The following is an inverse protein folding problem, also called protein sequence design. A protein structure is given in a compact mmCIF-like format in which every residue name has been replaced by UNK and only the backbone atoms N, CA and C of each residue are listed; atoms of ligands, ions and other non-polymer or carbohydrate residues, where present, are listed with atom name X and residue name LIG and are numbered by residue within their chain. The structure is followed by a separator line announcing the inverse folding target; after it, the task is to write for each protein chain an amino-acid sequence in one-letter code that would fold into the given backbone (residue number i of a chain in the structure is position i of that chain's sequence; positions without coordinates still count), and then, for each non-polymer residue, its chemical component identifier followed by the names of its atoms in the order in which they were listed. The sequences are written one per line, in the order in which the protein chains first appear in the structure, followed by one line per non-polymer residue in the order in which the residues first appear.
data_IF_527810307708
#
_entry.id   IF_527810307708
#
_cell.length_a   1.000
_cell.length_b   1.000
_cell.length_c   1.000
_cell.angle_alpha   90.00
_cell.angle_beta   90.00
_cell.angle_gamma   90.00
#
_symmetry.space_group_name_H-M   'P 1'
#
loop_
_entity.id
_entity.type
_entity.pdbx_description
1 polymer ?
#
# COMPACT_ATOMS: atom_id res chain seq x y z
N UNK A 1 14.52 3.39 26.99
CA UNK A 1 15.47 4.37 26.04
C UNK A 1 14.34 4.49 25.19
N UNK A 2 14.20 5.83 25.27
CA UNK A 2 13.06 6.79 24.22
C UNK A 2 13.62 6.18 22.53
N UNK A 3 12.87 5.52 21.89
CA UNK A 3 13.43 5.66 20.41
C UNK A 3 13.72 6.86 19.85
N UNK A 4 15.02 7.05 19.79
CA UNK A 4 15.57 8.33 18.67
C UNK A 4 15.11 8.00 17.56
N UNK A 5 13.85 9.18 17.47
CA UNK A 5 13.37 8.91 16.14
C UNK A 5 13.97 8.95 15.24
N UNK A 6 14.14 7.96 14.45
CA UNK A 6 15.45 7.90 12.75
C UNK A 6 14.29 9.03 11.94
N UNK A 7 15.27 10.08 11.32
CA UNK A 7 14.46 11.17 10.61
C UNK A 7 14.52 10.38 9.27
N UNK A 8 13.15 10.71 8.66
CA UNK A 8 12.44 10.20 7.99
C UNK A 8 13.43 10.91 5.88
N UNK A 9 13.74 10.22 5.14
CA UNK A 9 14.10 10.83 4.05
C UNK A 9 13.47 11.35 3.06
N UNK A 10 13.48 12.66 3.36
CA UNK A 10 12.55 13.59 2.64
C UNK A 10 12.93 13.61 1.26
N UNK A 11 13.62 12.95 0.65
CA UNK A 11 14.28 13.12 -1.17
C UNK A 11 12.87 13.07 -1.87
N UNK A 12 12.54 13.49 -2.81
CA UNK A 12 12.20 13.23 -4.02
C UNK A 12 12.53 13.04 -4.97
N UNK A 13 12.17 11.71 -5.17
CA UNK A 13 13.41 10.95 -6.46
C UNK A 13 12.31 10.17 -7.79
N UNK A 14 12.83 11.22 -8.76
CA UNK A 14 12.38 10.06 -10.09
C UNK A 14 12.97 9.12 -9.99
N UNK A 15 12.08 8.07 -10.37
CA UNK A 15 12.45 6.48 -11.11
C UNK A 15 12.07 6.79 -12.33
N UNK A 16 12.91 6.48 -13.35
CA UNK A 16 12.85 6.71 -14.93
C UNK A 16 11.66 5.39 -15.20
N UNK A 17 11.42 5.19 -15.81
CA UNK A 17 10.87 4.27 -16.70
C UNK A 17 11.60 2.99 -17.53
N UNK A 18 11.32 1.49 -17.23
CA UNK A 18 12.64 0.89 -17.15
C UNK A 18 12.07 -0.45 -18.13
N UNK A 19 12.93 -0.89 -18.80
CA UNK A 19 12.72 -2.00 -19.64
C UNK A 19 13.32 -3.57 -18.94
N UNK A 20 12.28 -4.75 -18.81
CA UNK A 20 12.63 -5.58 -17.80
C UNK A 20 12.94 -6.92 -19.10
N UNK A 21 13.66 -8.00 -18.90
CA UNK A 21 13.33 -9.25 -19.31
C UNK A 21 12.43 -10.06 -19.06
N UNK A 22 11.84 -11.18 -19.62
CA UNK A 22 10.82 -11.98 -19.51
C UNK A 22 11.50 -12.65 -18.05
N UNK A 23 10.13 -12.83 -17.03
CA UNK A 23 10.84 -13.82 -16.08
C UNK A 23 11.29 -12.79 -14.92
N UNK A 24 11.74 -11.35 -14.85
CA UNK A 24 12.21 -10.70 -14.01
C UNK A 24 11.22 -10.83 -12.73
N UNK A 25 12.40 -10.55 -11.81
CA UNK A 25 11.81 -10.47 -10.27
C UNK A 25 11.53 -8.87 -10.20
N UNK A 26 10.54 -8.44 -9.46
CA UNK A 26 11.11 -6.88 -8.38
C UNK A 26 10.88 -7.00 -7.11
N UNK A 27 12.43 -6.57 -6.80
CA UNK A 27 12.53 -6.40 -5.08
C UNK A 27 11.95 -5.66 -4.83
N UNK A 28 11.20 -5.88 -3.58
CA UNK A 28 10.33 -5.24 -2.38
C UNK A 28 10.87 -5.12 -0.89
N UNK A 29 11.16 -4.00 -0.48
CA UNK A 29 12.11 -3.42 0.10
C UNK A 29 10.96 -3.21 1.57
N UNK A 30 11.71 -2.73 3.01
CA UNK A 30 10.81 -2.70 4.09
C UNK A 30 10.83 -1.63 4.70
N UNK A 31 11.18 -0.84 4.02
CA UNK A 31 10.73 0.87 4.23
C UNK A 31 9.90 1.59 5.04
N UNK A 32 8.95 1.05 4.84
CA UNK A 32 7.85 1.18 6.38
C UNK A 32 7.86 1.12 7.54
N UNK A 33 9.27 -0.18 7.95
CA UNK A 33 9.87 0.02 9.01
C UNK A 33 11.16 0.06 9.61
N UNK A 34 11.58 0.50 8.48
CA UNK A 34 12.84 0.45 8.27
C UNK A 34 13.68 1.76 8.31
N UNK A 35 13.04 2.39 8.54
CA UNK A 35 13.41 4.39 8.39
C UNK A 35 14.19 4.81 8.59
N UNK A 36 15.14 5.54 7.76
CA UNK A 36 16.26 6.34 7.58
C UNK A 36 16.62 7.06 6.59
N UNK A 37 17.84 7.14 6.52
CA UNK A 37 18.56 7.99 5.23
C UNK A 37 19.79 6.96 5.03
N UNK A 38 19.77 6.99 3.26
CA UNK A 38 18.66 6.73 2.33
C UNK A 38 18.03 5.85 2.85
N UNK A 39 16.49 6.14 2.86
CA UNK A 39 15.40 4.81 2.60
C UNK A 39 15.23 3.37 2.44
N UNK A 40 16.51 3.78 1.26
CA UNK A 40 16.82 2.01 0.88
C UNK A 40 17.92 2.67 -0.23
N UNK A 41 18.75 1.44 -0.07
CA UNK A 41 19.89 1.65 -1.51
C UNK A 41 19.80 0.66 -2.62
N UNK A 42 19.75 1.03 -3.79
CA UNK A 42 19.22 -0.33 -5.10
C UNK A 42 19.64 0.31 -6.28
N UNK A 43 20.01 -0.89 -6.91
CA UNK A 43 20.78 -0.53 -8.32
C UNK A 43 19.63 -0.80 -9.32
N UNK A 44 18.38 -1.23 -8.71
CA UNK A 44 17.53 -1.43 -9.71
C UNK A 44 16.19 -0.77 -9.74
N UNK A 45 16.15 0.65 -9.42
CA UNK A 45 15.44 2.38 -9.02
C UNK A 45 15.91 3.22 -9.49
N UNK A 46 16.94 3.13 -10.61
CA UNK A 46 17.50 4.49 -11.05
C UNK A 46 18.56 5.30 -10.25
N UNK A 47 19.07 5.98 -10.62
CA UNK A 47 20.34 6.79 -9.93
C UNK A 47 20.28 7.56 -8.76
N UNK A 48 18.42 7.85 -8.26
CA UNK A 48 18.30 8.16 -7.09
C UNK A 48 18.58 7.31 -5.98
N UNK A 49 18.28 5.76 -6.32
CA UNK A 49 18.45 4.51 -5.39
C UNK A 49 20.50 4.34 -5.45
N UNK A 50 21.04 4.59 -6.21
CA UNK A 50 22.02 4.26 -6.81
C UNK A 50 22.68 4.36 -5.39
N UNK A 51 24.02 3.52 -4.53
CA UNK A 51 24.76 4.01 -4.05
C UNK A 51 25.57 5.26 -3.81
N UNK A 52 25.93 6.23 -3.28
CA UNK A 52 26.81 7.45 -3.39
C UNK A 52 28.38 7.09 -3.27
N UNK A 53 28.73 7.77 -4.59
CA UNK A 53 29.94 7.69 -4.74
C UNK A 53 31.02 8.28 -3.17
N UNK A 54 31.97 7.55 -2.84
CA UNK A 54 32.89 7.83 -1.22
C UNK A 54 31.64 7.37 -0.34
N UNK A 55 30.86 6.99 -0.49
CA UNK A 55 29.83 6.90 0.86
C UNK A 55 30.15 5.07 1.05
N UNK A 56 29.92 4.96 2.71
CA UNK A 56 29.71 3.30 2.90
C UNK A 56 28.27 2.94 2.77
N UNK A 57 27.45 3.58 2.00
CA UNK A 57 25.94 2.50 1.48
C UNK A 57 26.41 1.64 1.10
N UNK A 58 25.71 0.50 1.68
CA UNK A 58 25.45 -1.14 1.07
C UNK A 58 24.32 -1.40 0.18
N UNK A 59 23.89 -2.06 -0.81
CA UNK A 59 22.96 -2.52 -1.37
C UNK A 59 21.82 -3.16 -0.04
N UNK A 60 21.06 -2.32 -0.55
CA UNK A 60 19.59 -3.10 0.92
C UNK A 60 19.00 -4.61 0.49
N UNK A 61 19.52 -5.50 1.30
CA UNK A 61 18.79 -6.64 1.41
C UNK A 61 17.03 -6.33 0.98
N UNK A 62 16.66 -7.29 -0.05
CA UNK A 62 15.43 -7.01 -0.30
C UNK A 62 14.51 -7.94 1.19
N UNK A 63 12.87 -7.31 1.28
CA UNK A 63 12.29 -8.16 1.71
C UNK A 63 11.73 -9.51 1.44
N UNK A 64 11.64 -9.35 -0.05
CA UNK A 64 11.59 -10.19 -0.60
C UNK A 64 10.76 -9.75 -2.32
N UNK A 65 10.16 -10.49 -2.98
CA UNK A 65 10.15 -10.28 -4.59
C UNK A 65 9.15 -10.68 -5.28
N UNK A 66 8.34 -9.81 -6.08
CA UNK A 66 7.02 -10.54 -6.87
C UNK A 66 7.15 -10.08 -8.69
N UNK A 67 6.86 -10.71 -9.20
CA UNK A 67 7.20 -10.94 -10.78
C UNK A 67 7.46 -9.58 -10.77
N UNK A 68 8.13 -9.03 -11.73
CA UNK A 68 7.98 -8.33 -12.67
C UNK A 68 7.66 -8.30 -14.09
N UNK A 69 6.86 -6.79 -14.79
CA UNK A 69 6.45 -6.58 -16.20
C UNK A 69 7.57 -6.04 -16.97
N UNK A 70 7.14 -6.53 -18.06
CA UNK A 70 8.18 -5.43 -19.31
C UNK A 70 8.96 -4.50 -19.20
N UNK A 71 7.76 -3.61 -18.87
CA UNK A 71 7.78 -2.11 -18.81
C UNK A 71 7.01 -1.60 -17.89
N UNK A 72 7.95 -0.68 -17.40
CA UNK A 72 6.97 0.34 -16.34
C UNK A 72 7.24 1.91 -16.65
N UNK A 73 6.69 2.11 -16.17
CA UNK A 73 6.02 4.30 -15.99
C UNK A 73 7.09 4.45 -15.29
N UNK A 74 7.71 5.70 -15.66
CA UNK A 74 8.67 6.58 -14.61
C UNK A 74 7.87 7.39 -13.59
N UNK A 75 8.09 6.93 -12.19
CA UNK A 75 7.31 8.12 -11.43
C UNK A 75 8.35 8.63 -10.18
N UNK A 76 7.59 9.94 -9.66
CA UNK A 76 7.83 10.80 -8.42
C UNK A 76 7.76 9.90 -7.16
N UNK A 77 8.45 9.34 -6.34
CA UNK A 77 8.84 8.37 -5.52
C UNK A 77 9.54 9.08 -4.07
N UNK A 78 8.57 9.55 -2.99
CA UNK A 78 8.83 9.53 -1.69
C UNK A 78 8.73 8.64 -1.13
N UNK A 79 8.01 8.83 0.75
CA UNK A 79 7.89 7.79 1.38
C UNK A 79 6.90 6.71 0.89
N UNK A 80 6.04 6.87 -0.37
CA UNK A 80 5.42 6.66 -1.01
C UNK A 80 5.72 6.92 -2.33
N UNK A 81 5.14 5.85 -3.47
CA UNK A 81 4.91 6.63 -4.80
C UNK A 81 3.94 7.71 -5.01
N UNK A 82 3.96 8.76 -5.50
CA UNK A 82 3.54 10.19 -5.48
C UNK A 82 2.39 10.36 -6.69
N UNK A 83 2.83 10.10 -7.89
CA UNK A 83 2.82 10.30 -9.30
C UNK A 83 3.40 9.88 -10.09
N UNK A 84 2.46 8.90 -11.36
CA UNK A 84 3.65 8.83 -12.75
C UNK A 84 3.57 9.85 -13.79
N UNK A 85 4.35 9.51 -15.08
CA UNK A 85 4.61 10.20 -16.04
C UNK A 85 3.17 10.07 -16.77
N UNK A 86 2.19 9.02 -16.69
CA UNK A 86 1.10 9.54 -17.29
C UNK A 86 0.09 9.92 -16.18
N UNK A 87 0.07 10.60 -15.33
CA UNK A 87 -0.95 11.46 -14.77
C UNK A 87 -1.76 10.50 -13.99
N UNK A 88 -1.06 9.72 -13.24
CA UNK A 88 -1.52 8.88 -12.13
C UNK A 88 -1.49 8.88 -10.90
N UNK A 89 -2.19 9.95 -9.73
CA UNK A 89 -1.35 10.13 -8.59
C UNK A 89 -1.75 9.34 -7.54
N UNK A 90 -1.57 9.51 -6.55
CA UNK A 90 -1.71 8.13 -5.08
C UNK A 90 -1.37 9.70 -3.99
N UNK A 91 -2.17 9.88 -3.01
CA UNK A 91 -1.92 10.01 -1.86
C UNK A 91 -2.06 9.23 -1.01
N UNK A 92 -1.81 9.69 0.93
CA UNK A 92 -1.93 8.46 1.38
C UNK A 92 -2.14 8.81 2.86
N UNK A 93 -2.80 8.13 3.56
CA UNK A 93 -2.87 8.28 5.09
C UNK A 93 -3.13 7.07 5.75
N UNK A 94 -2.40 6.97 7.33
CA UNK A 94 -2.49 5.80 8.07
C UNK A 94 -3.75 5.83 8.46
N UNK A 95 -4.53 5.06 9.16
CA UNK A 95 -5.53 4.34 9.53
C UNK A 95 -5.50 3.36 10.76
N UNK A 96 -6.51 3.67 11.43
CA UNK A 96 -6.44 2.75 12.61
C UNK A 96 -7.76 1.61 11.97
N UNK A 97 -7.06 0.25 12.37
CA UNK A 97 -7.96 -0.92 11.91
C UNK A 97 -7.95 -1.98 13.06
N UNK A 98 -8.92 -2.63 13.14
CA UNK A 98 -8.92 -3.78 14.36
C UNK A 98 -8.02 -5.13 14.19
N UNK A 99 -7.52 -5.00 12.73
CA UNK A 99 -6.48 -6.15 12.56
C UNK A 99 -4.87 -5.22 12.64
N UNK A 100 -3.74 -6.43 12.34
CA UNK A 100 -2.34 -6.28 12.31
C UNK A 100 -1.92 -7.08 11.85
N UNK A 101 -0.61 -7.06 10.58
CA UNK A 101 -0.04 -7.73 9.96
C UNK A 101 1.07 -7.21 10.10
N UNK A 102 1.90 -8.28 10.30
CA UNK A 102 3.62 -8.63 10.00
C UNK A 102 4.39 -8.58 8.85
N UNK A 103 5.44 -7.88 8.49
CA UNK A 103 6.68 -8.14 7.47
C UNK A 103 7.15 -9.30 7.78
N UNK A 104 7.95 -10.13 6.44
CA UNK A 104 8.46 -11.57 6.73
C UNK A 104 9.74 -11.59 7.17
N UNK A 105 10.45 -10.28 7.48
CA UNK A 105 11.54 -10.06 8.51
C UNK A 105 11.45 -9.96 9.87
N UNK A 106 10.27 -10.04 10.07
CA UNK A 106 9.70 -10.26 11.84
C UNK A 106 9.55 -11.57 12.38
N UNK A 107 9.65 -12.54 13.56
CA UNK A 107 9.14 -13.48 13.67
C UNK A 107 7.78 -13.67 13.33
N UNK A 108 6.94 -14.65 12.69
CA UNK A 108 5.98 -15.50 12.34
C UNK A 108 5.33 -13.96 11.05
N UNK A 109 6.21 -13.08 10.65
CA UNK A 109 5.60 -12.65 9.27
C UNK A 109 5.20 -13.19 8.37
N UNK A 110 4.43 -12.91 7.46
CA UNK A 110 3.87 -13.19 6.52
C UNK A 110 3.01 -12.48 5.49
N UNK A 111 3.66 -10.98 5.94
CA UNK A 111 3.09 -10.03 4.67
C UNK A 111 4.64 -8.93 4.07
N UNK A 112 4.21 -9.01 2.66
CA UNK A 112 5.52 -8.84 1.75
C UNK A 112 5.58 -6.80 1.74
N UNK A 113 4.36 -6.79 1.72
CA UNK A 113 3.87 -5.44 0.84
C UNK A 113 3.76 -4.23 1.80
N UNK A 114 3.67 -3.52 2.10
CA UNK A 114 3.76 -2.44 2.70
C UNK A 114 3.14 -1.30 1.45
N UNK A 115 2.07 -0.08 2.09
CA UNK A 115 2.15 0.48 1.06
C UNK A 115 2.48 1.48 0.28
N UNK A 116 3.63 1.62 1.17
CA UNK A 116 5.07 2.26 0.34
C UNK A 116 5.20 1.53 -1.29
N UNK A 117 5.35 0.01 -0.82
CA UNK A 117 5.50 -0.47 -2.12
C UNK A 117 4.36 -0.80 -2.94
N UNK A 118 2.95 -0.93 -2.68
CA UNK A 118 2.12 -0.90 -2.81
C UNK A 118 1.42 0.26 -4.19
N UNK A 119 2.02 1.41 -3.60
CA UNK A 119 1.61 2.32 -4.30
C UNK A 119 2.68 2.47 -5.63
N UNK A 120 3.90 2.34 -5.16
CA UNK A 120 5.07 2.14 -6.17
C UNK A 120 4.72 1.31 -7.21
N UNK A 121 4.64 0.47 -7.08
CA UNK A 121 4.48 -1.58 -7.80
C UNK A 121 3.45 -0.53 -8.64
N UNK A 122 2.02 0.05 -8.33
CA UNK A 122 0.26 0.45 -8.69
C UNK A 122 1.20 1.73 -9.86
N UNK A 123 1.68 2.97 -9.36
CA UNK A 123 2.23 3.79 -10.51
C UNK A 123 3.48 2.82 -11.35
N UNK A 124 4.00 2.53 -11.56
CA UNK A 124 5.34 1.69 -12.46
C UNK A 124 3.94 0.86 -13.57
N UNK A 125 2.79 0.43 -13.06
CA UNK A 125 2.29 -0.57 -13.89
C UNK A 125 0.83 0.37 -14.26
N UNK A 126 0.03 1.22 -14.42
CA UNK A 126 -0.74 1.72 -14.55
C UNK A 126 -1.33 3.09 -14.93
N UNK A 127 -1.68 3.16 -15.70
CA UNK A 127 -2.72 4.37 -16.08
C UNK A 127 -4.00 4.89 -15.86
N UNK A 128 -4.39 4.17 -14.99
CA UNK A 128 -5.84 4.60 -15.03
C UNK A 128 -6.14 3.92 -13.04
N UNK A 129 -6.48 4.82 -12.14
CA UNK A 129 -6.81 5.13 -10.59
C UNK A 129 -7.78 3.89 -10.39
N UNK A 130 -8.28 3.39 -11.50
CA UNK A 130 -8.93 1.79 -11.14
C UNK A 130 -7.91 0.69 -11.41
N UNK A 131 -7.03 0.56 -12.29
CA UNK A 131 -5.72 -0.13 -12.70
C UNK A 131 -5.29 -0.16 -11.44
N UNK A 132 -4.87 0.66 -10.70
CA UNK A 132 -3.92 0.92 -9.40
C UNK A 132 -4.67 0.25 -8.37
N UNK A 133 -5.61 0.60 -7.80
CA UNK A 133 -6.97 -0.46 -6.82
C UNK A 133 -6.62 -1.26 -7.47
N UNK A 134 -7.04 -2.17 -8.20
CA UNK A 134 -7.19 -3.44 -8.73
C UNK A 134 -5.89 -4.17 -7.91
N UNK A 135 -4.80 -3.43 -8.82
CA UNK A 135 -3.57 -3.78 -8.98
C UNK A 135 -2.95 -4.17 -7.40
N UNK A 136 -2.99 -2.96 -6.28
CA UNK A 136 -2.53 -2.87 -5.33
C UNK A 136 -3.58 -4.03 -4.35
N UNK A 137 -4.84 -4.21 -4.85
CA UNK A 137 -5.85 -4.77 -3.65
C UNK A 137 -5.48 -6.64 -4.54
N UNK A 138 -5.06 -6.91 -5.39
CA UNK A 138 -4.91 -8.44 -6.18
C UNK A 138 -3.45 -8.61 -5.04
N UNK A 139 -1.97 -7.40 -5.28
CA UNK A 139 -1.34 -7.92 -4.82
C UNK A 139 -1.30 -8.01 -3.66
N UNK A 140 -1.69 -7.27 -2.67
CA UNK A 140 -1.99 -7.54 -1.49
C UNK A 140 -2.66 -8.67 -0.52
N UNK A 141 -3.86 -9.03 -1.59
CA UNK A 141 -4.37 -10.30 -1.30
C UNK A 141 -3.44 -11.52 -1.35
N UNK A 142 -2.43 -11.43 -2.74
CA UNK A 142 -1.79 -12.52 -2.79
C UNK A 142 -0.31 -12.62 -1.63
N UNK A 143 0.31 -11.52 -1.62
CA UNK A 143 1.37 -11.35 -1.17
C UNK A 143 1.79 -11.02 0.27
N UNK A 144 -0.14 -10.45 0.81
CA UNK A 144 -0.07 -9.58 2.24
C UNK A 144 0.10 -8.44 2.22
N UNK A 145 -0.51 -8.19 3.06
CA UNK A 145 -0.09 -6.42 3.93
C UNK A 145 0.33 -6.35 5.09
N UNK A 146 1.20 -5.17 5.45
CA UNK A 146 1.22 -4.98 6.90
C UNK A 146 1.32 -3.18 6.57
N UNK A 147 1.00 -2.86 7.67
CA UNK A 147 0.85 -1.34 7.89
C UNK A 147 2.15 -0.82 9.08
N UNK A 148 2.54 0.55 8.92
CA UNK A 148 3.54 1.13 9.20
C UNK A 148 3.70 0.66 10.88
N UNK A 149 3.22 0.62 11.50
CA UNK A 149 3.11 0.52 13.20
C UNK A 149 3.09 -0.92 13.44
N UNK A 150 3.19 -2.18 12.66
CA UNK A 150 3.47 -3.05 12.91
C UNK A 150 5.01 -3.54 12.96
N UNK A 151 4.96 -2.78 14.55
CA UNK A 151 6.96 -3.40 14.70
C UNK A 151 6.79 -3.97 15.65
N UNK A 152 5.92 -4.50 16.89
CA UNK A 152 5.97 -4.95 18.07
C UNK A 152 4.61 -5.85 17.89
N UNK A 153 4.93 -7.40 17.79
CA UNK A 153 3.96 -8.90 17.90
C UNK A 153 3.36 -8.57 19.23
N UNK A 154 4.20 -7.99 20.21
CA UNK A 154 3.53 -8.36 21.85
C UNK A 154 2.72 -7.19 22.20
N UNK A 155 2.78 -6.21 21.57
CA UNK A 155 2.07 -4.51 21.62
C UNK A 155 1.34 -4.25 20.31
N UNK A 156 0.39 -4.91 19.19
CA UNK A 156 0.22 -4.48 18.09
C UNK A 156 -0.59 -3.13 18.35
N UNK A 157 0.11 -2.50 17.04
CA UNK A 157 -0.63 -1.14 16.83
C UNK A 157 -1.26 -0.99 16.01
N UNK A 158 -2.71 -0.84 16.66
CA UNK A 158 -4.23 -0.82 15.98
C UNK A 158 -4.36 0.42 15.40
N UNK A 159 -3.67 1.53 16.07
CA UNK A 159 -3.24 3.04 15.39
C UNK A 159 -2.89 3.36 13.86
N UNK A 160 -2.33 2.85 13.86
CA UNK A 160 -1.55 2.72 12.24
C UNK A 160 -1.51 0.85 11.63
N UNK A 161 -2.01 0.52 11.84
CA UNK A 161 -1.81 -1.28 11.08
C UNK A 161 -2.72 -1.22 9.82
N UNK A 162 -3.52 0.09 9.10
CA UNK A 162 -3.81 -0.27 7.95
C UNK A 162 -3.83 1.54 7.40
N UNK A 163 -4.05 1.50 5.93
CA UNK A 163 -4.23 2.30 5.28
C UNK A 163 -5.18 3.04 4.54
N UNK A 164 -5.59 4.36 4.13
CA UNK A 164 -6.10 4.74 3.33
C UNK A 164 -5.73 5.80 2.23
N UNK A 165 -6.19 5.78 0.84
CA UNK A 165 -5.04 6.20 -0.06
C UNK A 165 -6.49 6.82 -0.80
N UNK A 166 -5.82 7.92 -1.71
CA UNK A 166 -6.89 8.69 -3.01
C UNK A 166 -5.93 8.78 -4.18
N UNK A 167 -6.49 7.94 -4.89
CA UNK A 167 -5.94 7.57 -6.29
C UNK A 167 -6.90 8.27 -7.30
N UNK A 168 -6.14 9.52 -8.02
CA UNK A 168 -6.46 10.62 -8.93
C UNK A 168 -6.11 10.10 -10.18
N UNK A 169 -6.90 9.74 -11.71
CA UNK A 169 -6.40 9.94 -12.76
C UNK A 169 -6.44 10.97 -14.12
N UNK A 170 -6.01 11.14 -14.96
CA UNK A 170 -6.22 12.09 -16.24
C UNK A 170 -8.19 12.32 -16.77
N UNK A 171 -8.59 10.72 -16.46
CA UNK A 171 -9.86 10.65 -16.48
C UNK A 171 -10.54 10.98 -15.82
N UNK A 172 -10.44 12.01 -15.05
CA UNK A 172 -11.47 12.13 -14.10
C UNK A 172 -11.92 11.36 -12.77
N UNK A 173 -11.49 10.48 -12.73
CA UNK A 173 -12.03 9.41 -12.11
C UNK A 173 -10.81 9.89 -10.58
N UNK A 174 -11.74 9.40 -9.22
CA UNK A 174 -11.36 9.49 -7.80
C UNK A 174 -11.83 8.31 -7.07
N UNK A 175 -10.37 7.61 -6.71
CA UNK A 175 -10.97 6.55 -5.82
C UNK A 175 -10.43 6.55 -4.31
N UNK A 176 -11.11 6.39 -3.74
CA UNK A 176 -11.11 6.06 -1.90
C UNK A 176 -10.67 4.54 -2.11
N UNK A 177 -9.21 3.85 -1.58
CA UNK A 177 -9.00 2.89 -1.19
C UNK A 177 -8.88 2.30 -0.10
N UNK A 178 -9.16 1.37 0.72
CA UNK A 178 -8.60 1.44 2.68
C UNK A 178 -8.47 0.15 2.27
N UNK A 179 -7.18 -0.35 3.35
CA UNK A 179 -6.45 -1.20 3.19
C UNK A 179 -6.33 -2.21 4.53
N UNK A 180 -6.37 -3.25 4.53
CA UNK A 180 -6.13 -3.74 6.18
C UNK A 180 -5.70 -4.68 6.34
N UNK A 181 -4.49 -6.00 7.00
CA UNK A 181 -4.22 -7.08 6.99
C UNK A 181 -5.92 -7.91 7.03
N UNK A 182 -5.07 -9.29 6.53
CA UNK A 182 -6.55 -10.31 6.59
C UNK A 182 -6.33 -11.35 7.79
N UNK A 183 -6.91 -11.52 8.22
CA UNK A 183 -7.45 -12.69 9.00
C UNK A 183 -6.33 -13.64 9.41
N UNK A 184 -5.86 -14.11 10.52
CA UNK A 184 -4.51 -14.64 10.71
C UNK A 184 -3.51 -14.20 10.71
N UNK A 185 -3.10 -12.50 10.28
CA UNK A 185 -1.59 -12.28 9.89
C UNK A 185 -1.09 -12.44 8.37
N UNK A 186 -2.57 -13.05 7.59
CA UNK A 186 -2.51 -13.28 6.11
C UNK A 186 -2.98 -12.75 5.11
N UNK A 187 -2.27 -12.12 4.19
CA UNK A 187 -3.44 -11.38 2.80
C UNK A 187 -3.75 -10.11 2.81
N UNK A 188 -4.75 -9.63 2.91
CA UNK A 188 -5.33 -8.64 3.06
C UNK A 188 -6.82 -8.27 2.73
N UNK A 189 -7.80 -7.36 3.56
CA UNK A 189 -9.15 -6.85 3.53
C UNK A 189 -8.59 -5.47 2.73
N UNK A 190 -9.96 -5.32 1.76
CA UNK A 190 -9.91 -4.00 1.27
C UNK A 190 -11.14 -3.47 0.43
N UNK A 191 -11.30 -2.27 0.72
CA UNK A 191 -12.62 -1.49 -0.28
C UNK A 191 -11.89 -0.41 -0.91
N UNK A 192 -12.93 -0.44 -1.80
CA UNK A 192 -12.55 0.94 -2.58
C UNK A 192 -13.64 1.60 -3.55
N UNK A 193 -14.21 2.64 -3.44
CA UNK A 193 -15.07 3.81 -3.22
C UNK A 193 -14.70 4.69 -4.50
N UNK A 194 -15.64 4.82 -5.71
CA UNK A 194 -15.31 5.78 -6.59
C UNK A 194 -16.02 7.36 -6.07
N UNK A 195 -15.41 8.39 -5.87
CA UNK A 195 -16.30 9.54 -5.66
C UNK A 195 -16.75 10.19 -7.13
N UNK A 196 -18.18 10.73 -6.45
CA UNK A 196 -18.74 11.11 -7.73
C UNK A 196 -17.87 12.44 -8.66
N UNK A 197 -18.79 12.26 -9.52
CA UNK A 197 -17.70 13.86 -10.29
C UNK A 197 -18.10 15.01 -9.29
N UNK A 198 -19.43 15.85 -8.93
CA UNK A 198 -19.12 16.73 -8.39
C UNK A 198 -19.25 16.49 -6.69
N UNK A 199 -18.63 15.71 -6.03
CA UNK A 199 -17.86 15.25 -4.84
C UNK A 199 -16.77 15.45 -4.20
N UNK A 200 -16.60 15.62 -2.97
CA UNK A 200 -15.21 15.86 -2.10
C UNK A 200 -15.26 14.92 -1.41
N UNK A 201 -13.77 14.69 -0.96
CA UNK A 201 -13.96 13.92 0.12
C UNK A 201 -12.69 14.51 1.26
N UNK A 202 -12.74 14.15 2.51
CA UNK A 202 -11.59 14.83 3.50
C UNK A 202 -11.19 12.64 4.20
N UNK A 203 -9.54 11.97 3.69
CA UNK A 203 -9.39 11.25 4.86
C UNK A 203 -8.47 11.16 5.62
N UNK A 204 -8.72 11.33 7.20
CA UNK A 204 -8.19 11.49 7.99
C UNK A 204 -7.63 10.22 8.33
N UNK A 205 -7.04 9.86 9.41
CA UNK A 205 -6.15 8.82 10.25
C UNK A 205 -7.39 7.93 10.32
N UNK A 206 -8.79 7.84 10.04
CA UNK A 206 -9.41 7.07 10.12
C UNK A 206 -10.34 6.65 9.20
N UNK A 207 -10.80 5.19 8.44
CA UNK A 207 -11.81 4.98 7.56
C UNK A 207 -12.83 5.49 6.96
N UNK A 208 -12.86 6.40 5.93
CA UNK A 208 -14.06 6.73 5.51
C UNK A 208 -15.51 6.23 4.86
N UNK A 209 -14.88 5.19 3.92
CA UNK A 209 -15.80 4.30 3.00
C UNK A 209 -16.71 3.60 3.79
N UNK A 210 -18.14 3.60 3.64
CA UNK A 210 -19.10 3.35 4.94
C UNK A 210 -19.76 2.05 4.24
N UNK A 211 -21.27 2.12 3.73
CA UNK A 211 -21.41 0.86 3.48
C UNK A 211 -21.28 0.84 1.99
N UNK A 212 -21.27 -0.58 1.93
CA UNK A 212 -20.78 -0.48 0.05
C UNK A 212 -21.38 -1.78 -0.12
N UNK A 213 -21.94 -0.67 -1.72
CA UNK A 213 -22.48 -1.24 -2.65
C UNK A 213 -22.18 -2.04 -3.41
N UNK A 214 -21.81 -3.20 -3.48
CA UNK A 214 -20.77 -4.26 -4.33
C UNK A 214 -21.54 -4.75 -5.28
N UNK A 215 -23.07 -4.50 -5.64
CA UNK A 215 -23.90 -4.58 -6.81
C UNK A 215 -23.26 -3.43 -8.15
N UNK A 216 -22.74 -2.44 -7.54
CA UNK A 216 -22.19 -1.31 -8.45
C UNK A 216 -20.69 -1.50 -8.75
N UNK A 217 -20.56 -2.55 -9.05
CA UNK A 217 -19.17 -2.97 -9.80
C UNK A 217 -18.27 -1.56 -9.93
N UNK A 218 -18.95 -0.49 -10.90
CA UNK A 218 -18.66 0.80 -11.64
C UNK A 218 -17.99 1.79 -10.40
N UNK A 219 -19.02 1.69 -9.43
CA UNK A 219 -18.37 2.54 -8.53
C UNK A 219 -17.61 2.03 -6.97
N UNK A 220 -17.89 0.89 -6.69
CA UNK A 220 -17.31 -0.17 -5.31
C UNK A 220 -16.64 -1.36 -6.05
N UNK A 221 -15.45 -1.51 -5.30
CA UNK A 221 -14.61 -2.45 -5.50
C UNK A 221 -14.12 -3.02 -3.98
N UNK A 222 -13.95 -4.17 -3.85
CA UNK A 222 -13.39 -4.97 -2.96
C UNK A 222 -12.73 -6.05 -2.76
N UNK A 223 -12.23 -6.28 -1.70
CA UNK A 223 -11.70 -8.30 -1.55
C UNK A 223 -12.43 -9.11 -1.74
N UNK A 224 -12.35 -10.56 -2.04
CA UNK A 224 -13.74 -11.37 -2.50
C UNK A 224 -13.86 -11.66 -0.39
N UNK A 225 -13.51 -11.61 0.45
CA UNK A 225 -13.18 -12.11 1.57
C UNK A 225 -13.80 -10.46 2.53
N UNK A 226 -14.04 -9.79 1.66
CA UNK A 226 -14.48 -7.82 2.48
C UNK A 226 -15.09 -8.42 3.98
N UNK A 227 -16.14 -8.81 3.86
CA UNK A 227 -17.23 -8.64 4.91
C UNK A 227 -16.88 -10.27 5.75
N UNK A 228 -16.28 -11.45 5.61
CA UNK A 228 -16.34 -12.13 5.97
C UNK A 228 -15.94 -12.73 7.21
N UNK A 229 -14.48 -11.85 7.28
CA UNK A 229 -13.84 -11.70 8.51
C UNK A 229 -14.52 -10.98 9.55
N UNK A 230 -15.18 -9.57 9.69
CA UNK A 230 -15.93 -9.22 10.00
C UNK A 230 -17.00 -9.73 10.65
N UNK A 231 -17.65 -10.77 9.90
CA UNK A 231 -19.03 -11.35 10.52
C UNK A 231 -18.41 -12.68 11.10
N UNK A 232 -17.47 -13.38 11.38
CA UNK A 232 -17.04 -14.38 11.76
C UNK A 232 -16.03 -13.60 13.14
N UNK A 233 -15.65 -12.41 13.56
CA UNK A 233 -15.50 -11.95 14.34
C UNK A 233 -16.62 -11.05 15.40
N UNK A 234 -17.82 -11.00 14.72
CA UNK A 234 -18.94 -10.49 15.05
C UNK A 234 -18.95 -8.87 15.30
N UNK A 235 -18.27 -8.60 14.10
CA UNK A 235 -18.22 -7.25 14.27
C UNK A 235 -19.00 -6.29 13.19
N UNK A 236 -19.73 -7.16 12.10
CA UNK A 236 -20.43 -6.64 11.63
C UNK A 236 -21.79 -7.88 11.73
N UNK A 237 -22.80 -7.52 11.41
CA UNK A 237 -24.07 -8.68 11.01
C UNK A 237 -24.03 -8.87 9.50
N UNK A 238 -24.48 -9.65 9.07
CA UNK A 238 -24.99 -10.48 7.81
C UNK A 238 -26.60 -9.88 7.18
N UNK A 239 -27.18 -9.43 8.39
CA UNK A 239 -28.36 -8.70 8.66
C UNK A 239 -28.42 -7.42 7.67
N UNK A 240 -27.31 -6.56 7.91
CA UNK A 240 -27.43 -5.92 7.82
C UNK A 240 -26.76 -4.99 6.72
N UNK A 241 -26.94 -3.88 5.85
CA UNK A 241 -25.58 -3.30 4.91
C UNK A 241 -24.47 -3.23 5.48
N UNK A 242 -23.37 -4.13 4.77
CA UNK A 242 -22.44 -4.01 4.97
C UNK A 242 -21.20 -2.61 5.30
N UNK A 243 -21.16 -2.01 6.42
CA UNK A 243 -20.38 -0.89 6.62
C UNK A 243 -18.73 -1.08 6.49
N UNK A 244 -18.16 -1.11 6.01
CA UNK A 244 -16.29 -0.91 6.09
C UNK A 244 -15.58 -0.65 7.27
N UNK A 245 -16.01 0.91 7.79
CA UNK A 245 -15.76 1.58 8.66
C UNK A 245 -15.87 1.45 10.50
N UNK A 246 -17.16 1.17 10.10
CA UNK A 246 -17.78 0.53 11.35
C UNK A 246 -17.16 -0.88 11.43
N UNK A 247 -17.07 -1.63 10.83
CA UNK A 247 -16.88 -3.24 10.75
C UNK A 247 -15.00 -3.27 11.04
N UNK A 248 -14.25 -2.63 10.74
CA UNK A 248 -12.62 -2.61 10.63
C UNK A 248 -12.19 -1.64 11.46
#
# INVERSE_FOLDING_TARGET
MDSMWIPVDLRLVRVPALNHSAGAQRAVYNDALHHGYPRFVSTERGPGYLPLNGSNQTITTPLGYIPQVNSTYAYWDHSHGMQNEVQLSIAESTCAAKTVGYPLDMPNGRNLLSINELSRIALERCDTSVCAVKTMGALAEEYGFYGEYSRDQTKPGYGGSSEALIIADKFQHVWIFHILTGAHNVGAIWAAQRLGDDQFTIVPNTFVIRTLNLTDSTNYLASPNVSAHAYAQGWASPEEPFDFTSAY
#
